data_IF_892444036978
#
_entry.id   IF_892444036978
#
_cell.length_a   1.000
_cell.length_b   1.000
_cell.length_c   1.000
_cell.angle_alpha   90.00
_cell.angle_beta   90.00
_cell.angle_gamma   90.00
#
_symmetry.space_group_name_H-M   'P 1'
#
loop_
_entity.id
_entity.type
_entity.pdbx_description
1 polymer ?
#
# COMPACT_ATOMS: atom_id res chain seq x y z
N UNK A 1 31.67 -31.51 6.14
CA UNK A 1 31.59 -29.95 5.48
C UNK A 1 30.66 -29.95 4.69
N UNK A 2 29.54 -29.06 5.39
CA UNK A 2 28.09 -28.75 4.36
C UNK A 2 28.42 -27.51 4.18
N UNK A 3 28.03 -26.78 3.03
CA UNK A 3 28.69 -25.15 3.29
C UNK A 3 26.86 -24.49 3.49
N UNK A 4 27.40 -23.31 4.14
CA UNK A 4 26.18 -22.93 4.56
C UNK A 4 26.15 -21.64 3.70
N UNK A 5 25.31 -21.31 2.35
CA UNK A 5 24.62 -20.73 1.49
C UNK A 5 23.46 -19.90 1.84
N UNK A 6 23.25 -18.80 1.75
CA UNK A 6 21.91 -18.04 1.80
C UNK A 6 20.88 -17.54 2.34
N UNK A 7 21.58 -17.42 3.82
CA UNK A 7 21.08 -16.26 4.76
C UNK A 7 21.36 -14.89 4.35
N UNK A 8 21.38 -14.10 3.03
CA UNK A 8 20.79 -13.06 2.89
C UNK A 8 19.98 -12.49 2.35
N UNK A 9 18.61 -11.34 2.48
CA UNK A 9 17.76 -11.20 2.20
C UNK A 9 16.75 -10.58 3.34
N UNK A 10 16.89 -11.14 4.06
CA UNK A 10 16.39 -10.56 5.69
C UNK A 10 16.49 -9.54 6.75
N UNK A 11 17.86 -8.96 6.10
CA UNK A 11 18.62 -8.17 6.97
C UNK A 11 19.14 -6.89 5.90
N UNK A 12 17.68 -5.93 5.47
CA UNK A 12 18.27 -5.03 5.25
C UNK A 12 16.80 -3.67 5.86
N UNK A 13 16.03 -4.99 6.67
CA UNK A 13 14.88 -3.85 7.15
C UNK A 13 15.00 -3.59 8.25
N UNK A 14 16.05 -4.14 9.19
CA UNK A 14 16.07 -3.92 10.64
C UNK A 14 17.18 -2.66 11.34
N UNK A 15 17.14 -1.74 9.85
CA UNK A 15 18.75 -0.70 10.03
C UNK A 15 17.89 0.47 10.27
N UNK A 16 16.11 1.03 9.84
CA UNK A 16 15.60 1.54 9.47
C UNK A 16 15.02 2.30 11.02
N UNK A 17 14.72 1.92 11.91
CA UNK A 17 14.17 2.22 12.83
C UNK A 17 14.89 2.98 14.05
N UNK A 18 16.20 3.16 14.14
CA UNK A 18 16.84 3.74 14.61
C UNK A 18 17.56 4.90 14.70
N UNK A 19 16.74 5.43 13.07
CA UNK A 19 17.57 6.76 12.31
C UNK A 19 16.13 7.71 13.20
N UNK A 20 16.61 8.40 14.04
CA UNK A 20 15.69 9.79 14.33
C UNK A 20 15.29 10.40 13.03
N UNK A 21 14.16 11.22 13.40
CA UNK A 21 13.07 12.14 12.84
C UNK A 21 13.39 12.81 11.20
N UNK A 22 14.99 12.98 11.54
CA UNK A 22 15.47 14.43 10.61
C UNK A 22 16.45 13.91 9.26
N UNK A 23 16.26 13.11 8.87
CA UNK A 23 17.35 12.35 7.93
C UNK A 23 16.42 11.85 6.07
N UNK A 24 14.86 12.36 6.28
CA UNK A 24 14.53 11.66 4.67
C UNK A 24 13.81 13.34 4.29
N UNK A 25 13.92 14.30 4.48
CA UNK A 25 14.06 15.64 3.26
C UNK A 25 14.26 15.45 1.91
N UNK A 26 13.97 14.32 1.00
CA UNK A 26 13.87 14.64 -0.20
C UNK A 26 13.81 13.34 -1.36
N UNK A 27 13.06 12.62 -0.56
CA UNK A 27 12.39 11.60 -1.68
C UNK A 27 10.84 12.23 -2.29
N UNK A 28 10.92 12.76 -3.27
CA UNK A 28 9.84 13.81 -3.56
C UNK A 28 9.06 12.68 -4.38
N UNK A 29 8.61 11.55 -4.03
CA UNK A 29 7.74 10.57 -4.72
C UNK A 29 6.53 11.31 -4.42
N UNK A 30 6.34 12.50 -5.86
CA UNK A 30 5.52 13.45 -5.68
C UNK A 30 3.96 13.05 -5.39
N UNK A 31 3.00 13.32 -4.40
CA UNK A 31 1.78 13.31 -4.11
C UNK A 31 1.26 14.30 -4.44
N UNK A 32 1.43 14.54 -6.13
CA UNK A 32 1.20 15.28 -6.59
C UNK A 32 -0.49 15.05 -6.43
N UNK A 33 -1.83 16.05 -6.53
CA UNK A 33 -2.91 15.59 -6.24
C UNK A 33 -3.62 14.95 -7.33
N UNK A 34 -2.90 14.32 -8.28
CA UNK A 34 -3.32 13.67 -9.60
C UNK A 34 -2.35 12.34 -9.80
N UNK A 35 -1.54 11.86 -8.49
CA UNK A 35 -0.94 10.64 -8.37
C UNK A 35 -2.19 9.35 -7.44
N UNK A 36 -2.85 8.47 -8.34
CA UNK A 36 -3.89 7.58 -7.19
C UNK A 36 -2.41 6.82 -6.45
N UNK A 37 -3.39 6.62 -4.90
CA UNK A 37 -2.83 6.17 -3.72
C UNK A 37 -2.19 4.31 -4.68
N UNK A 38 -3.19 3.89 -5.36
CA UNK A 38 -3.18 2.67 -5.85
C UNK A 38 -1.33 2.72 -6.85
N UNK A 39 -1.50 3.21 -7.71
CA UNK A 39 -0.12 3.69 -8.30
C UNK A 39 1.24 3.84 -7.96
N UNK A 40 1.22 4.70 -6.46
CA UNK A 40 1.70 5.12 -5.67
C UNK A 40 2.68 3.73 -5.03
N UNK A 41 1.77 2.98 -4.56
CA UNK A 41 1.97 1.91 -3.93
C UNK A 41 2.69 0.85 -5.25
N UNK A 42 2.13 0.64 -6.01
CA UNK A 42 2.51 -0.45 -7.22
C UNK A 42 4.38 0.33 -7.60
N UNK A 43 4.25 1.67 -7.86
CA UNK A 43 5.52 2.09 -8.29
C UNK A 43 6.79 2.05 -7.24
N UNK A 44 6.46 2.11 -5.75
CA UNK A 44 7.05 1.99 -4.59
C UNK A 44 7.00 0.24 -4.57
N UNK A 45 6.71 -0.64 -4.58
CA UNK A 45 6.60 -1.71 -4.61
C UNK A 45 8.04 -2.45 -5.93
N UNK A 46 7.83 -1.66 -7.35
CA UNK A 46 8.34 -2.23 -8.06
C UNK A 46 10.22 -1.55 -8.00
N UNK A 47 9.80 -0.48 -7.39
CA UNK A 47 11.18 -0.04 -7.41
C UNK A 47 12.38 -0.64 -5.38
N UNK A 48 11.38 -1.57 -5.07
CA UNK A 48 12.17 -2.40 -4.03
C UNK A 48 12.28 -3.36 -4.73
N UNK A 49 11.88 -3.81 -5.93
CA UNK A 49 11.78 -5.50 -6.54
C UNK A 49 10.71 -6.35 -6.09
N UNK A 50 9.88 -5.95 -5.16
CA UNK A 50 8.59 -6.85 -4.60
C UNK A 50 7.59 -7.51 -5.67
N UNK A 51 7.49 -8.57 -5.58
CA UNK A 51 6.66 -9.37 -6.25
C UNK A 51 4.97 -8.88 -5.21
N UNK A 52 3.98 -9.13 -5.69
CA UNK A 52 2.58 -9.31 -5.03
C UNK A 52 2.51 -9.92 -3.73
N UNK A 53 3.19 -11.09 -4.37
CA UNK A 53 3.13 -12.50 -3.26
C UNK A 53 3.97 -12.32 -2.28
N UNK A 54 4.68 -11.70 -2.43
CA UNK A 54 5.88 -11.03 -1.65
C UNK A 54 5.59 -9.93 -0.08
N UNK A 55 4.60 -8.79 -0.92
CA UNK A 55 3.64 -8.30 -0.28
C UNK A 55 2.55 -8.72 0.70
N UNK A 56 2.22 -9.79 0.14
CA UNK A 56 0.85 -10.37 0.10
C UNK A 56 1.67 -11.60 1.49
N UNK A 57 2.78 -12.01 1.63
CA UNK A 57 3.90 -13.53 2.83
C UNK A 57 3.69 -12.09 4.19
N UNK A 58 4.09 -11.06 3.80
CA UNK A 58 4.72 -10.17 4.66
C UNK A 58 3.30 -9.81 5.60
N UNK A 59 2.30 -9.29 4.91
CA UNK A 59 1.22 -8.32 5.00
C UNK A 59 0.11 -9.39 6.12
N UNK A 60 -0.05 -10.52 5.30
CA UNK A 60 -1.10 -11.37 5.04
C UNK A 60 -2.00 -10.64 4.78
N UNK A 61 -2.35 -9.86 3.57
CA UNK A 61 -2.92 -9.03 2.93
C UNK A 61 -3.36 -10.11 1.78
N UNK A 62 -3.93 -10.48 1.12
CA UNK A 62 -4.00 -11.44 0.37
C UNK A 62 -3.80 -11.10 -1.31
N UNK A 63 -3.38 -11.50 -2.08
CA UNK A 63 -3.03 -10.93 -3.41
C UNK A 63 -4.19 -10.24 -4.71
N UNK A 64 -5.36 -10.99 -4.13
CA UNK A 64 -6.41 -10.33 -4.98
C UNK A 64 -6.96 -8.72 -4.53
N UNK A 65 -6.66 -8.67 -3.16
CA UNK A 65 -6.80 -7.46 -2.01
C UNK A 65 -5.75 -6.39 -3.06
N UNK A 66 -4.46 -6.84 -2.71
CA UNK A 66 -3.29 -5.77 -2.68
C UNK A 66 -3.48 -5.56 -4.45
N UNK A 67 -3.68 -6.46 -5.37
CA UNK A 67 -3.82 -5.69 -7.13
C UNK A 67 -5.04 -4.89 -6.80
N UNK A 68 -6.06 -5.20 -5.88
CA UNK A 68 -8.01 -4.13 -6.11
C UNK A 68 -7.03 -2.54 -5.08
N UNK A 69 -6.42 -2.74 -4.38
CA UNK A 69 -5.60 -1.80 -3.80
C UNK A 69 -4.40 -0.36 -5.06
N UNK A 70 -3.96 -1.55 -5.77
CA UNK A 70 -3.31 -1.29 -6.94
C UNK A 70 -3.80 -0.19 -7.98
N UNK A 71 -4.93 -1.09 -8.41
CA UNK A 71 -6.21 -0.81 -9.30
C UNK A 71 -6.91 0.48 -9.02
N UNK A 72 -7.07 0.80 -7.79
CA UNK A 72 -7.93 1.58 -7.05
C UNK A 72 -9.27 0.63 -7.33
N UNK A 73 -9.44 -0.31 -7.31
CA UNK A 73 -10.77 -1.14 -7.37
C UNK A 73 -11.65 -1.41 -6.08
N UNK A 74 -12.21 -0.71 -5.39
CA UNK A 74 -12.41 -0.75 -4.19
C UNK A 74 -13.98 -1.57 -3.96
N UNK A 75 -14.42 -2.04 -5.12
CA UNK A 75 -16.07 -2.60 -5.59
C UNK A 75 -15.86 -3.91 -4.83
N UNK A 76 -14.87 -4.68 -4.87
CA UNK A 76 -14.76 -6.07 -4.18
C UNK A 76 -14.71 -6.01 -2.57
N UNK A 77 -14.11 -4.34 -1.92
CA UNK A 77 -14.27 -4.55 -0.13
C UNK A 77 -15.09 -4.82 0.27
N UNK A 78 -15.80 -5.29 1.29
CA UNK A 78 -16.87 -5.22 1.53
C UNK A 78 -16.87 -4.44 2.55
N UNK A 79 -15.68 -3.22 3.44
CA UNK A 79 -16.25 -2.22 4.15
C UNK A 79 -14.79 -1.19 3.69
N UNK A 80 -14.88 0.44 3.83
CA UNK A 80 -13.61 1.22 3.77
C UNK A 80 -12.66 0.53 4.77
N UNK A 81 -13.06 -0.01 6.08
CA UNK A 81 -11.65 0.15 6.86
C UNK A 81 -11.02 -1.20 6.51
N UNK A 82 -11.11 -2.07 5.44
CA UNK A 82 -10.35 -2.87 5.24
C UNK A 82 -9.48 -2.15 4.07
N UNK A 83 -9.87 -1.79 3.17
CA UNK A 83 -9.03 -1.03 2.11
C UNK A 83 -8.33 -0.18 2.79
N UNK A 84 -8.40 1.21 3.74
CA UNK A 84 -7.92 1.92 4.55
C UNK A 84 -7.01 0.84 5.25
N UNK A 85 -7.46 0.05 5.92
CA UNK A 85 -6.18 -0.85 6.58
C UNK A 85 -4.82 -1.81 6.12
N UNK A 86 -5.56 -1.85 5.06
CA UNK A 86 -4.80 -2.46 3.47
C UNK A 86 -3.90 -2.13 3.14
N UNK A 87 -4.18 -0.74 2.49
CA UNK A 87 -3.08 0.07 2.27
C UNK A 87 -2.37 0.80 3.07
N UNK A 88 -2.41 1.21 4.55
CA UNK A 88 -1.50 0.94 5.72
C UNK A 88 -0.33 0.42 5.74
N UNK A 89 -0.68 -1.11 6.01
CA UNK A 89 0.53 -1.77 5.99
C UNK A 89 0.90 -2.22 5.10
N UNK A 90 0.46 -2.13 4.10
CA UNK A 90 1.10 -2.01 2.33
C UNK A 90 2.26 -0.60 2.19
N UNK A 91 1.57 0.39 2.52
CA UNK A 91 2.51 1.58 2.40
C UNK A 91 3.87 1.40 3.30
N UNK A 92 3.62 0.89 4.30
CA UNK A 92 4.29 0.40 5.62
C UNK A 92 5.61 -0.47 5.25
N UNK A 93 5.18 -1.33 4.74
CA UNK A 93 5.68 -2.23 3.59
C UNK A 93 6.87 -2.12 2.78
N UNK A 94 6.31 -0.86 1.82
CA UNK A 94 7.09 -0.16 0.60
C UNK A 94 7.86 1.12 0.84
N UNK A 95 7.70 1.22 2.59
CA UNK A 95 8.42 2.66 2.96
C UNK A 95 7.80 3.81 2.66
N UNK A 96 6.53 3.72 2.69
CA UNK A 96 5.99 4.91 1.85
C UNK A 96 5.02 5.53 3.29
N UNK A 97 4.63 6.58 3.52
CA UNK A 97 4.36 7.83 4.39
C UNK A 97 2.13 7.10 4.62
N UNK A 98 2.42 5.99 5.61
CA UNK A 98 0.87 5.42 5.76
C UNK A 98 -0.17 6.28 6.00
N UNK A 99 -0.35 7.42 6.63
CA UNK A 99 -1.10 8.51 6.77
C UNK A 99 -2.04 8.94 5.84
N UNK A 100 -0.80 9.25 4.90
CA UNK A 100 -1.37 10.01 3.29
C UNK A 100 -2.02 9.19 2.81
N UNK A 101 -1.33 7.50 2.45
CA UNK A 101 -1.92 6.78 1.62
C UNK A 101 -3.35 6.43 1.91
N UNK A 102 -3.24 5.81 3.33
CA UNK A 102 -4.85 5.99 4.20
C UNK A 102 -5.39 6.64 3.54
N UNK A 103 -5.59 7.72 4.06
CA UNK A 103 -6.80 9.31 4.05
C UNK A 103 -6.71 9.04 2.37
N UNK A 104 -6.00 9.09 1.60
CA UNK A 104 -6.13 9.13 0.00
C UNK A 104 -7.16 7.90 -0.58
N UNK A 105 -6.83 6.91 0.18
CA UNK A 105 -7.53 6.01 -0.48
C UNK A 105 -9.16 5.62 0.25
N UNK A 106 -8.74 6.21 1.91
CA UNK A 106 -10.28 6.28 2.26
C UNK A 106 -11.48 7.44 1.23
N UNK A 107 -10.53 8.47 0.68
CA UNK A 107 -11.26 9.45 -0.33
C UNK A 107 -11.74 8.76 -1.18
N UNK A 108 -11.00 7.79 -2.11
CA UNK A 108 -10.70 7.15 -3.11
C UNK A 108 -12.44 5.71 -3.28
N UNK A 109 -12.50 5.54 -2.38
CA UNK A 109 -13.09 4.45 -1.39
C UNK A 109 -14.53 5.36 -1.69
N UNK A 110 -14.60 6.61 -0.79
CA UNK A 110 -15.80 7.06 -0.84
C UNK A 110 -16.14 7.47 -1.93
N UNK A 111 -15.58 7.90 -3.19
CA UNK A 111 -15.87 8.55 -4.56
C UNK A 111 -16.39 7.38 -4.94
N UNK A 112 -15.67 6.22 -4.92
CA UNK A 112 -16.10 5.17 -5.85
C UNK A 112 -17.60 4.32 -5.24
N UNK A 113 -18.22 4.55 -4.17
CA UNK A 113 -19.33 4.56 -3.43
C UNK A 113 -20.79 5.37 -3.63
N UNK A 114 -20.23 6.43 -3.76
CA UNK A 114 -21.14 7.90 -4.38
C UNK A 114 -22.24 7.61 -5.32
N UNK A 115 -22.27 6.62 -5.51
CA UNK A 115 -23.16 5.98 -7.01
C UNK A 115 -24.68 6.60 -6.29
N UNK A 116 -25.48 7.40 -7.16
CA UNK A 116 -26.77 8.07 -6.34
C UNK A 116 -27.31 7.00 -6.35
N UNK A 117 -27.89 6.56 -5.31
CA UNK A 117 -29.33 5.62 -4.71
C UNK A 117 -30.81 6.53 -5.72
N UNK A 118 -30.95 6.33 -6.54
CA UNK A 118 -31.51 6.80 -7.48
C UNK A 118 -33.84 6.01 -6.59
N UNK A 119 -33.91 6.53 -5.30
CA UNK A 119 -34.70 5.88 -4.92
C UNK A 119 -36.27 6.37 -5.85
N UNK A 120 -36.35 5.33 -7.02
CA UNK A 120 -37.53 5.56 -7.63
C UNK A 120 -38.60 4.58 -6.67
N UNK A 121 -39.13 5.38 -5.64
CA UNK A 121 -40.22 5.16 -4.95
C UNK A 121 -41.66 5.57 -5.83
N UNK A 122 -42.15 4.74 -6.53
CA UNK A 122 -43.30 5.40 -6.87
C UNK A 122 -44.91 4.54 -6.31
#
# INVERSE_FOLDING_TARGET
MVKRKARAHVLAAANLAERGFDAFEGVELGLTPRARPGALLQQARAAIGASLIDVSRHTRITVCHLEAIERGDYAGFHARIYAVGFARSYARFVGLAEQPIASAVGDEYAQARSVPTVHHWA
#
